data_IF_333240187702
#
_entry.id   IF_333240187702
#
_cell.length_a   1.000
_cell.length_b   1.000
_cell.length_c   1.000
_cell.angle_alpha   90.00
_cell.angle_beta   90.00
_cell.angle_gamma   90.00
#
_symmetry.space_group_name_H-M   'P 1'
#
loop_
_entity.id
_entity.type
_entity.pdbx_description
1 polymer ?
#
# COMPACT_ATOMS: atom_id res chain seq x y z
N UNK A 1 15.70 -37.17 17.27
CA UNK A 1 15.84 -36.97 15.58
C UNK A 1 15.02 -35.41 15.39
N UNK A 2 16.16 -34.58 15.46
CA UNK A 2 16.00 -33.40 15.17
C UNK A 2 15.92 -33.12 13.72
N UNK A 3 14.86 -33.20 12.50
CA UNK A 3 15.49 -32.31 11.36
C UNK A 3 15.63 -31.38 11.34
N UNK A 4 16.68 -31.03 10.42
CA UNK A 4 16.60 -29.18 10.25
C UNK A 4 15.71 -28.34 9.66
N UNK A 5 15.30 -27.96 10.36
CA UNK A 5 14.45 -26.87 9.55
C UNK A 5 15.27 -25.77 8.45
N UNK A 6 15.03 -26.58 7.45
CA UNK A 6 15.67 -25.81 6.10
C UNK A 6 15.04 -24.53 5.79
N UNK A 7 15.12 -22.89 6.07
CA UNK A 7 14.83 -22.37 5.80
C UNK A 7 15.41 -21.53 4.53
N UNK A 8 14.50 -21.28 3.36
CA UNK A 8 14.74 -20.74 2.16
C UNK A 8 14.79 -19.31 1.77
N UNK A 9 15.47 -18.44 1.49
CA UNK A 9 15.68 -17.22 1.44
C UNK A 9 16.13 -16.56 0.28
N UNK A 10 15.33 -15.79 -0.44
CA UNK A 10 15.53 -15.12 -1.69
C UNK A 10 16.47 -13.93 -1.53
N UNK A 11 17.41 -13.65 -2.33
CA UNK A 11 18.43 -12.56 -2.00
C UNK A 11 19.01 -12.26 -3.44
N UNK A 12 19.12 -10.81 -3.41
CA UNK A 12 19.52 -10.36 -4.94
C UNK A 12 21.27 -9.81 -4.84
N UNK A 13 22.13 -10.35 -5.47
CA UNK A 13 23.32 -10.50 -5.38
C UNK A 13 23.79 -9.53 -5.89
N UNK A 14 24.98 -8.57 -5.89
CA UNK A 14 25.70 -7.84 -5.99
C UNK A 14 27.49 -8.30 -6.27
N UNK A 15 27.96 -8.72 -7.56
CA UNK A 15 29.32 -9.30 -7.52
C UNK A 15 30.36 -8.21 -7.99
N UNK A 16 31.49 -8.28 -6.64
CA UNK A 16 32.43 -7.78 -7.51
C UNK A 16 33.75 -9.32 -6.51
N UNK A 17 34.04 -9.71 -7.31
CA UNK A 17 34.83 -10.97 -7.58
C UNK A 17 35.50 -10.82 -6.22
N UNK A 18 35.76 -11.91 -4.63
CA UNK A 18 36.99 -11.83 -4.09
C UNK A 18 36.41 -13.47 -3.82
N UNK A 19 37.45 -14.58 -3.70
CA UNK A 19 37.53 -16.02 -3.84
C UNK A 19 37.06 -16.66 -2.53
N UNK A 20 36.70 -15.91 -1.30
CA UNK A 20 36.16 -16.42 -0.09
C UNK A 20 35.67 -15.40 0.88
N UNK A 21 34.98 -14.51 0.05
CA UNK A 21 34.05 -13.79 0.83
C UNK A 21 32.76 -14.44 0.82
N UNK A 22 32.07 -15.12 1.23
CA UNK A 22 30.48 -15.27 1.76
C UNK A 22 29.64 -14.04 2.01
N UNK A 23 29.14 -14.29 0.34
CA UNK A 23 28.29 -13.59 0.21
C UNK A 23 27.19 -13.36 0.85
N UNK A 24 27.12 -11.78 1.49
CA UNK A 24 25.55 -11.89 2.24
C UNK A 24 24.66 -11.01 0.99
N UNK A 25 23.42 -11.04 1.34
CA UNK A 25 22.24 -10.73 0.68
C UNK A 25 22.16 -9.18 0.95
N UNK A 26 21.97 -8.75 0.32
CA UNK A 26 21.79 -6.87 -0.04
C UNK A 26 20.74 -7.02 0.85
N UNK A 27 19.44 -7.74 0.76
CA UNK A 27 18.28 -7.73 1.55
C UNK A 27 17.60 -9.37 1.48
N UNK A 28 16.58 -9.28 2.16
CA UNK A 28 15.70 -10.87 2.25
C UNK A 28 14.64 -10.01 1.96
N UNK A 29 13.78 -10.23 1.07
CA UNK A 29 12.97 -9.65 0.86
C UNK A 29 11.13 -10.86 1.53
N UNK A 30 11.75 -12.15 1.60
CA UNK A 30 10.66 -13.09 1.82
C UNK A 30 11.49 -14.42 2.42
N UNK A 31 11.26 -14.99 3.63
CA UNK A 31 11.10 -16.19 3.78
C UNK A 31 10.25 -17.54 3.92
N UNK A 32 10.00 -18.52 3.78
CA UNK A 32 9.13 -19.67 3.46
C UNK A 32 10.62 -20.97 3.57
N UNK A 33 9.60 -21.80 4.32
CA UNK A 33 10.73 -22.86 4.56
C UNK A 33 10.84 -24.27 3.49
N UNK A 34 9.60 -24.17 2.42
CA UNK A 34 9.29 -24.74 1.34
C UNK A 34 9.38 -23.89 -0.08
N UNK A 35 10.32 -23.29 -0.14
CA UNK A 35 10.34 -22.68 -1.36
C UNK A 35 11.15 -23.58 -2.33
N UNK A 36 10.85 -24.19 -3.37
CA UNK A 36 11.65 -24.96 -4.43
C UNK A 36 12.11 -24.83 -5.48
N UNK A 37 11.36 -23.35 -6.09
CA UNK A 37 11.56 -22.91 -7.58
C UNK A 37 11.22 -21.01 -7.69
N UNK A 38 12.37 -20.48 -7.94
CA UNK A 38 12.37 -18.80 -8.32
C UNK A 38 12.82 -18.30 -9.50
N UNK A 39 11.80 -17.52 -10.39
CA UNK A 39 12.02 -17.12 -11.46
C UNK A 39 11.34 -15.30 -11.10
N UNK A 40 11.96 -14.15 -11.88
CA UNK A 40 12.03 -12.95 -11.47
C UNK A 40 11.57 -12.35 -12.79
N UNK A 41 10.94 -10.98 -12.87
CA UNK A 41 10.91 -10.00 -14.08
C UNK A 41 11.24 -8.67 -13.10
N UNK A 42 11.34 -8.03 -13.70
CA UNK A 42 11.62 -6.65 -13.80
C UNK A 42 10.64 -5.68 -14.40
N UNK A 43 9.55 -4.61 -13.74
CA UNK A 43 8.39 -3.99 -14.78
C UNK A 43 8.82 -3.08 -13.97
N UNK A 44 9.30 -2.16 -15.10
CA UNK A 44 9.47 -0.30 -14.79
C UNK A 44 10.06 -0.89 -13.10
N UNK A 45 9.36 0.21 -12.29
CA UNK A 45 10.49 0.47 -11.15
C UNK A 45 10.03 -0.97 -9.59
N UNK A 46 9.42 -1.89 -10.62
CA UNK A 46 9.34 -3.07 -9.26
C UNK A 46 10.11 -4.19 -9.91
N UNK A 47 10.18 -4.91 -9.24
CA UNK A 47 10.85 -6.29 -8.95
C UNK A 47 9.64 -7.26 -8.81
N UNK A 48 9.08 -8.06 -9.46
CA UNK A 48 8.08 -8.95 -9.03
C UNK A 48 9.09 -10.74 -9.17
N UNK A 49 9.05 -11.45 -7.74
CA UNK A 49 9.61 -12.77 -8.13
C UNK A 49 7.97 -13.55 -7.85
N UNK A 50 8.27 -14.65 -8.56
CA UNK A 50 7.39 -15.85 -8.96
C UNK A 50 8.13 -16.95 -8.02
N UNK A 51 7.24 -17.70 -6.71
CA UNK A 51 8.21 -18.61 -6.30
C UNK A 51 7.55 -19.87 -6.33
N UNK A 52 7.74 -21.17 -6.59
CA UNK A 52 7.00 -22.37 -6.44
C UNK A 52 7.31 -23.01 -4.83
N UNK A 53 6.46 -23.60 -4.33
CA UNK A 53 6.81 -24.52 -3.24
C UNK A 53 6.82 -25.96 -3.88
N UNK A 54 7.03 -26.85 -2.87
CA UNK A 54 6.74 -27.95 -2.68
C UNK A 54 5.63 -28.43 -2.45
N UNK A 55 4.39 -28.03 -2.01
CA UNK A 55 3.03 -27.93 -1.82
C UNK A 55 2.28 -28.09 -3.45
N UNK A 56 2.85 -27.22 -4.68
CA UNK A 56 2.75 -27.18 -5.41
C UNK A 56 1.81 -25.51 -5.57
N UNK A 57 2.46 -24.40 -4.83
CA UNK A 57 1.90 -23.36 -5.12
C UNK A 57 2.60 -22.07 -5.26
N UNK A 58 1.91 -21.33 -6.77
CA UNK A 58 2.95 -20.90 -7.13
C UNK A 58 2.17 -19.42 -6.46
N UNK A 59 3.40 -18.67 -5.81
CA UNK A 59 3.21 -17.44 -5.70
C UNK A 59 3.81 -16.29 -6.37
N UNK A 60 3.19 -14.87 -6.17
CA UNK A 60 3.87 -13.61 -6.83
C UNK A 60 4.32 -12.73 -5.69
N UNK A 61 4.90 -12.20 -5.44
CA UNK A 61 6.09 -11.20 -4.54
C UNK A 61 6.36 -10.14 -5.66
N UNK A 62 5.37 -8.80 -5.24
CA UNK A 62 5.85 -7.17 -5.76
C UNK A 62 6.91 -6.53 -4.79
N UNK A 63 7.82 -6.27 -5.25
CA UNK A 63 9.36 -5.62 -4.32
C UNK A 63 9.11 -4.16 -5.02
N UNK A 64 9.09 -3.24 -4.41
CA UNK A 64 9.87 -1.82 -4.84
C UNK A 64 11.01 -1.79 -4.89
N UNK A 65 11.78 -0.64 -5.78
CA UNK A 65 13.14 -0.04 -5.70
C UNK A 65 13.74 -0.22 -4.73
N UNK A 66 13.16 0.27 -3.47
CA UNK A 66 13.62 0.09 -2.02
C UNK A 66 13.59 -0.96 -1.62
N UNK A 67 13.35 -2.29 -2.26
CA UNK A 67 13.46 -3.70 -1.63
C UNK A 67 12.34 -3.68 -0.54
N UNK A 68 11.33 -2.99 -0.40
CA UNK A 68 9.95 -3.45 0.09
C UNK A 68 9.21 -4.35 -0.07
N UNK A 69 8.94 -4.97 0.45
CA UNK A 69 8.05 -6.17 -0.09
C UNK A 69 6.89 -6.08 -0.29
N UNK A 70 5.79 -6.24 -1.01
CA UNK A 70 4.04 -6.33 -0.55
C UNK A 70 3.88 -7.46 -0.08
N UNK A 71 2.56 -7.57 -0.65
CA UNK A 71 2.10 -9.30 -0.17
C UNK A 71 2.13 -9.77 -0.90
N UNK A 72 2.73 -11.41 -0.46
CA UNK A 72 2.78 -12.51 -1.49
C UNK A 72 0.83 -12.68 -2.39
N UNK A 73 1.11 -12.95 -3.24
CA UNK A 73 -0.33 -13.54 -3.87
C UNK A 73 -0.28 -14.82 -4.36
N UNK A 74 -1.18 -15.87 -4.17
CA UNK A 74 -1.03 -17.04 -4.44
C UNK A 74 -1.37 -17.24 -6.55
N UNK A 75 -0.77 -17.37 -7.23
CA UNK A 75 -1.20 -17.35 -8.36
C UNK A 75 -2.17 -18.79 -9.05
N UNK A 76 -1.34 -19.69 -8.38
CA UNK A 76 -1.80 -21.20 -8.73
C UNK A 76 -1.75 -21.89 -7.32
N UNK A 77 -2.68 -22.79 -7.24
CA UNK A 77 -2.54 -24.02 -6.54
C UNK A 77 -3.18 -25.55 -6.94
N UNK A 78 -2.39 -26.16 -6.85
CA UNK A 78 -2.38 -27.81 -7.27
C UNK A 78 -3.56 -28.47 -5.91
N UNK A 79 -3.95 -29.38 -6.46
CA UNK A 79 -4.86 -30.09 -5.98
C UNK A 79 -4.25 -31.24 -5.48
N UNK A 80 -2.93 -31.30 -5.99
CA UNK A 80 -2.21 -33.14 -5.12
C UNK A 80 -1.09 -32.08 -5.07
N UNK A 81 -0.35 -32.43 -3.49
CA UNK A 81 0.38 -32.01 -3.16
C UNK A 81 2.41 -32.05 -3.86
N UNK A 82 2.24 -31.96 -5.01
CA UNK A 82 3.37 -32.08 -6.04
C UNK A 82 3.88 -30.45 -6.24
N UNK A 83 5.49 -31.24 -5.81
CA UNK A 83 6.57 -29.96 -6.38
C UNK A 83 6.54 -29.27 -7.59
N UNK A 84 6.75 -27.67 -7.38
CA UNK A 84 6.95 -27.01 -8.82
C UNK A 84 8.94 -27.21 -9.01
N UNK A 85 9.06 -27.73 -9.86
CA UNK A 85 10.05 -28.16 -10.42
C UNK A 85 10.98 -26.37 -10.35
N UNK A 86 12.60 -26.50 -10.29
CA UNK A 86 12.93 -24.94 -10.27
C UNK A 86 12.98 -24.19 -11.15
N UNK A 87 12.57 -25.03 -12.50
CA UNK A 87 12.92 -24.04 -13.64
C UNK A 87 11.40 -23.48 -14.09
N UNK A 88 11.37 -22.37 -14.13
CA UNK A 88 10.14 -21.66 -14.61
C UNK A 88 10.73 -21.10 -15.45
N UNK A 89 9.60 -20.52 -16.71
CA UNK A 89 10.00 -19.90 -17.77
C UNK A 89 8.98 -18.42 -18.24
N UNK A 90 8.89 -17.69 -18.68
CA UNK A 90 8.54 -16.97 -18.93
C UNK A 90 7.71 -17.03 -20.45
N UNK A 91 6.85 -16.41 -20.99
CA UNK A 91 6.48 -16.32 -22.32
C UNK A 91 7.40 -15.29 -23.13
N UNK A 92 7.98 -16.09 -24.32
CA UNK A 92 8.93 -15.05 -24.82
C UNK A 92 8.50 -13.33 -25.01
N UNK A 93 7.41 -13.52 -25.40
CA UNK A 93 6.65 -12.08 -25.89
C UNK A 93 5.45 -11.35 -24.49
N UNK A 94 6.33 -10.16 -23.97
CA UNK A 94 5.40 -9.88 -23.09
C UNK A 94 5.15 -10.42 -21.82
N UNK A 95 5.79 -11.38 -21.70
CA UNK A 95 6.28 -12.11 -20.65
C UNK A 95 4.36 -11.97 -19.62
N UNK A 96 3.54 -12.72 -20.25
CA UNK A 96 2.19 -12.42 -19.89
C UNK A 96 1.80 -14.01 -19.13
N UNK A 97 2.55 -14.56 -19.10
CA UNK A 97 2.60 -16.57 -18.66
C UNK A 97 4.01 -16.76 -18.17
N UNK A 98 3.67 -17.51 -17.10
CA UNK A 98 4.93 -18.57 -16.44
C UNK A 98 4.27 -20.04 -17.03
N UNK A 99 5.51 -20.43 -17.45
CA UNK A 99 5.33 -22.13 -17.58
C UNK A 99 5.99 -22.42 -16.27
N UNK A 100 5.30 -23.72 -15.71
CA UNK A 100 5.92 -23.99 -14.73
C UNK A 100 5.93 -25.77 -14.34
N UNK A 101 6.78 -26.76 -14.11
CA UNK A 101 6.69 -28.03 -14.16
C UNK A 101 5.93 -28.36 -12.71
N UNK A 102 5.16 -29.43 -13.07
CA UNK A 102 4.50 -29.80 -11.45
C UNK A 102 4.33 -31.12 -11.79
N UNK A 103 5.26 -31.74 -10.80
CA UNK A 103 5.49 -33.65 -11.32
C UNK A 103 5.99 -33.87 -12.93
N UNK A 104 5.12 -34.26 -13.56
CA UNK A 104 4.91 -34.85 -14.82
C UNK A 104 4.11 -34.05 -15.80
N UNK A 105 3.68 -32.87 -15.28
CA UNK A 105 2.48 -32.01 -15.98
C UNK A 105 3.31 -30.61 -16.44
N UNK A 106 3.02 -30.09 -17.07
CA UNK A 106 3.33 -28.52 -18.07
C UNK A 106 2.19 -27.50 -17.61
N UNK A 107 2.28 -26.83 -16.75
CA UNK A 107 1.16 -25.72 -16.44
C UNK A 107 1.54 -23.98 -16.72
N UNK A 108 0.80 -23.70 -17.73
CA UNK A 108 0.60 -22.17 -17.43
C UNK A 108 -0.38 -21.64 -16.81
N UNK A 109 0.44 -20.60 -16.48
CA UNK A 109 -0.68 -19.89 -15.69
C UNK A 109 -0.27 -18.22 -15.64
N UNK A 110 -0.99 -17.26 -16.28
CA UNK A 110 -1.07 -16.13 -16.26
C UNK A 110 -0.11 -15.19 -14.89
N UNK A 111 0.45 -14.21 -15.70
CA UNK A 111 1.25 -13.20 -14.38
C UNK A 111 0.26 -12.59 -13.52
N UNK A 112 -0.40 -12.12 -14.05
CA UNK A 112 -1.27 -11.02 -13.55
C UNK A 112 -2.70 -10.96 -14.20
N UNK A 113 -3.75 -11.32 -13.07
CA UNK A 113 -5.54 -11.31 -13.64
C UNK A 113 -6.00 -9.97 -13.29
N UNK A 114 -5.54 -9.11 -14.29
CA UNK A 114 -5.88 -8.05 -14.18
C UNK A 114 -7.33 -7.56 -14.58
N UNK A 115 -8.16 -8.23 -15.50
CA UNK A 115 -9.62 -8.33 -15.28
C UNK A 115 -10.22 -8.63 -14.49
N UNK A 116 -9.87 -8.90 -12.95
CA UNK A 116 -10.55 -9.10 -11.72
C UNK A 116 -10.84 -7.52 -11.12
N UNK A 117 -10.33 -6.66 -11.58
CA UNK A 117 -10.93 -5.06 -10.77
C UNK A 117 -11.35 -4.69 -12.09
N UNK A 118 -12.42 -4.18 -11.58
CA UNK A 118 -13.43 -3.78 -12.41
C UNK A 118 -13.37 -1.78 -12.59
N UNK A 119 -12.89 -1.39 -11.62
CA UNK A 119 -12.83 0.05 -11.45
C UNK A 119 -11.69 0.56 -11.30
N UNK A 120 -11.25 1.86 -12.08
CA UNK A 120 -9.80 2.72 -11.96
C UNK A 120 -9.38 2.41 -10.49
N UNK A 121 -10.10 2.91 -9.34
CA UNK A 121 -9.69 2.74 -8.00
C UNK A 121 -8.72 1.37 -7.71
N UNK A 122 -9.59 0.08 -7.71
CA UNK A 122 -9.48 -1.07 -7.67
C UNK A 122 -8.50 -1.27 -8.51
N UNK A 123 -8.07 -1.42 -9.37
CA UNK A 123 -6.97 -1.34 -10.65
C UNK A 123 -5.42 -0.99 -10.28
N UNK A 124 -5.31 0.48 -9.75
CA UNK A 124 -4.72 1.00 -9.14
C UNK A 124 -3.93 0.79 -7.91
N UNK A 125 -5.00 0.49 -7.00
CA UNK A 125 -4.76 0.31 -5.52
C UNK A 125 -3.93 -1.42 -5.38
N UNK A 126 -4.33 -2.13 -6.45
CA UNK A 126 -3.78 -3.45 -6.30
C UNK A 126 -2.24 -3.33 -6.32
N UNK A 127 -1.44 -2.82 -6.88
CA UNK A 127 0.17 -2.62 -6.89
C UNK A 127 0.53 -3.37 -7.52
N UNK A 128 -0.03 -4.09 -8.72
CA UNK A 128 0.01 -5.38 -9.62
C UNK A 128 0.58 -4.69 -10.74
N UNK A 129 2.57 -4.43 -10.96
CA UNK A 129 3.20 -3.37 -12.04
C UNK A 129 2.62 -4.44 -13.57
N UNK A 130 2.00 -5.30 -13.85
CA UNK A 130 1.51 -5.79 -14.78
C UNK A 130 0.13 -5.04 -15.21
N UNK A 131 -0.64 -4.72 -14.53
CA UNK A 131 -2.03 -4.27 -14.61
C UNK A 131 -2.34 -2.81 -14.53
N UNK A 132 -2.99 -2.36 -15.32
CA UNK A 132 -3.44 -0.83 -15.26
C UNK A 132 -5.13 -0.65 -15.98
N UNK A 133 -5.22 0.62 -15.49
CA UNK A 133 -6.48 1.04 -16.16
C UNK A 133 -6.68 1.97 -17.50
N UNK A 134 -6.80 0.87 -18.76
CA UNK A 134 -7.04 1.28 -19.96
C UNK A 134 -8.41 2.25 -19.35
N UNK A 135 -8.01 3.60 -19.91
CA UNK A 135 -8.84 4.54 -19.76
C UNK A 135 -10.26 4.13 -21.13
N UNK A 136 -9.96 4.64 -21.97
CA UNK A 136 -10.67 4.28 -23.53
C UNK A 136 -11.77 3.12 -23.81
N UNK A 137 -11.03 2.11 -22.61
CA UNK A 137 -11.74 0.70 -22.86
C UNK A 137 -12.65 0.64 -21.59
N UNK A 138 -12.11 2.03 -20.45
CA UNK A 138 -12.83 1.43 -19.18
C UNK A 138 -12.43 -0.38 -18.35
N UNK A 139 -11.61 -0.36 -18.25
CA UNK A 139 -11.04 -2.11 -17.76
C UNK A 139 -9.60 -2.18 -17.32
N UNK A 140 -9.71 -2.43 -16.16
CA UNK A 140 -8.40 -3.34 -15.95
C UNK A 140 -7.53 -4.18 -17.02
N UNK A 141 -6.26 -3.92 -17.68
CA UNK A 141 -5.43 -5.04 -18.78
C UNK A 141 -4.32 -4.50 -18.50
N UNK A 142 -3.04 -5.39 -19.20
CA UNK A 142 -1.93 -5.29 -19.05
C UNK A 142 -1.91 -3.76 -20.40
N UNK A 143 -0.16 -3.66 -20.18
CA UNK A 143 0.17 -2.27 -20.90
C UNK A 143 -0.47 -2.50 -22.52
N UNK A 144 0.25 -3.35 -23.07
CA UNK A 144 0.01 -3.76 -24.81
C UNK A 144 -1.69 -3.94 -25.19
N UNK A 145 -2.20 -4.27 -24.44
CA UNK A 145 -4.12 -4.56 -24.75
C UNK A 145 -4.33 -3.25 -24.51
N UNK A 146 -3.63 -2.11 -24.53
CA UNK A 146 -3.86 -0.95 -24.34
C UNK A 146 -2.94 0.32 -25.51
N UNK A 147 -3.77 1.38 -25.29
CA UNK A 147 -3.26 2.66 -26.25
C UNK A 147 -2.03 3.31 -25.21
N UNK A 148 -0.93 3.68 -25.37
CA UNK A 148 0.03 3.70 -24.46
C UNK A 148 -0.06 4.73 -23.60
N UNK A 149 -1.11 5.96 -24.45
CA UNK A 149 -1.54 7.29 -23.98
C UNK A 149 -2.92 6.72 -22.82
N UNK A 150 -3.27 5.63 -22.70
CA UNK A 150 -4.54 5.85 -22.50
C UNK A 150 -4.23 4.91 -21.04
N UNK A 151 -3.19 4.41 -20.86
CA UNK A 151 -2.85 3.53 -19.91
C UNK A 151 -2.84 4.02 -18.61
N UNK A 152 -3.12 3.88 -17.82
CA UNK A 152 -3.20 4.83 -16.19
C UNK A 152 -1.91 3.25 -15.39
N UNK A 153 -1.03 3.57 -15.13
CA UNK A 153 -0.04 2.46 -14.40
C UNK A 153 -0.76 2.87 -12.88
N UNK A 154 0.30 1.56 -12.05
CA UNK A 154 0.25 1.73 -11.06
C UNK A 154 1.65 2.41 -10.55
N UNK A 155 1.75 3.46 -9.34
CA UNK A 155 2.81 4.02 -8.67
C UNK A 155 3.97 3.43 -9.06
N UNK A 156 5.20 4.50 -8.97
CA UNK A 156 6.25 4.14 -9.11
C UNK A 156 7.17 3.45 -7.50
N UNK A 157 6.29 3.56 -7.07
CA UNK A 157 6.57 3.13 -5.82
C UNK A 157 5.49 2.82 -4.56
N UNK A 158 5.88 1.73 -3.52
CA UNK A 158 5.28 1.48 -2.80
C UNK A 158 4.78 2.14 -1.56
N UNK A 159 5.24 3.31 -1.59
CA UNK A 159 4.65 4.81 -0.55
C UNK A 159 3.49 5.49 -0.76
N UNK A 160 3.66 5.62 -2.28
CA UNK A 160 2.37 5.86 -2.59
C UNK A 160 0.95 5.36 -3.00
N UNK A 161 0.52 5.19 -1.98
CA UNK A 161 -1.25 4.46 -1.13
C UNK A 161 -2.09 4.96 -1.73
N UNK A 162 -2.02 6.04 -1.83
CA UNK A 162 -4.08 6.54 -2.48
C UNK A 162 -3.36 7.39 -3.77
N UNK A 163 -4.88 7.33 -4.44
CA UNK A 163 -4.50 7.51 -5.51
C UNK A 163 -4.65 9.05 -6.14
N UNK A 164 -5.77 9.48 -5.00
CA UNK A 164 -5.96 10.75 -5.03
C UNK A 164 -5.14 11.69 -3.68
N UNK A 165 -3.34 12.59 -4.04
CA UNK A 165 -3.35 12.79 -2.95
C UNK A 165 -3.81 14.40 -2.51
N UNK A 166 -4.13 15.03 -1.17
CA UNK A 166 -4.80 15.95 -1.54
C UNK A 166 -3.63 16.60 0.05
N UNK A 167 -3.54 18.28 -0.13
CA UNK A 167 -2.08 18.97 0.59
C UNK A 167 -2.94 20.37 0.60
N UNK A 168 -2.72 20.73 2.21
CA UNK A 168 -3.16 22.26 2.72
C UNK A 168 -1.95 22.93 2.87
N UNK A 169 -2.23 24.26 2.30
CA UNK A 169 -0.93 25.29 2.60
C UNK A 169 -1.77 26.41 3.14
N UNK A 170 -1.11 26.87 4.07
CA UNK A 170 -1.70 28.22 4.83
C UNK A 170 -0.48 29.50 4.43
N UNK A 171 -1.33 30.35 3.69
CA UNK A 171 -1.09 31.64 2.87
C UNK A 171 0.26 32.48 4.06
N UNK A 172 0.80 33.03 3.90
CA UNK A 172 1.88 34.05 4.33
C UNK A 172 1.20 34.94 5.38
N UNK A 173 -0.08 35.43 4.39
CA UNK A 173 -0.79 36.62 5.74
C UNK A 173 -1.32 35.52 6.45
N UNK A 174 -1.49 34.40 7.20
CA UNK A 174 -2.24 33.52 7.82
C UNK A 174 -3.82 33.35 7.56
N UNK A 175 -4.61 33.87 6.85
CA UNK A 175 -5.92 34.66 6.72
C UNK A 175 -6.57 33.36 5.68
N UNK A 176 -5.59 32.82 4.58
CA UNK A 176 -6.27 31.73 4.05
C UNK A 176 -5.46 30.58 4.05
N UNK A 177 -6.06 29.19 3.76
CA UNK A 177 -5.82 28.25 3.48
C UNK A 177 -6.27 27.74 2.00
N UNK A 178 -5.10 27.42 1.15
CA UNK A 178 -5.36 26.73 0.08
C UNK A 178 -5.38 25.10 -0.11
N UNK A 179 -6.18 24.61 -0.51
CA UNK A 179 -6.41 23.08 -0.36
C UNK A 179 -6.31 22.85 -1.73
N UNK A 180 -5.51 21.94 -2.03
CA UNK A 180 -4.89 21.41 -3.14
C UNK A 180 -5.15 19.77 -3.75
N UNK A 181 -5.44 19.34 -4.08
CA UNK A 181 -6.22 17.59 -4.77
C UNK A 181 -5.20 17.74 -6.11
N UNK A 182 -4.53 16.31 -5.98
CA UNK A 182 -4.12 16.13 -7.79
C UNK A 182 -3.92 14.51 -7.40
N UNK A 183 -4.63 13.98 -8.37
CA UNK A 183 -4.72 12.35 -8.76
C UNK A 183 -2.97 12.24 -9.39
N UNK A 184 -2.85 10.92 -8.56
CA UNK A 184 -1.41 10.25 -8.53
C UNK A 184 -1.72 9.58 -9.72
N UNK A 185 -2.12 10.23 -11.09
CA UNK A 185 -1.67 9.33 -12.53
C UNK A 185 -0.95 9.31 -13.35
N UNK A 186 -0.18 8.64 -14.44
CA UNK A 186 1.02 9.20 -15.06
C UNK A 186 0.60 10.15 -15.56
N UNK A 187 1.68 10.78 -16.45
CA UNK A 187 1.91 12.03 -17.32
C UNK A 187 1.22 11.95 -18.74
N UNK A 188 0.41 12.57 -19.09
CA UNK A 188 -0.64 12.65 -20.69
C UNK A 188 -2.04 12.55 -20.25
N UNK A 189 -2.52 11.98 -18.60
CA UNK A 189 -3.58 11.46 -18.58
C UNK A 189 -4.57 12.45 -18.05
N UNK A 190 -5.67 13.00 -18.88
CA UNK A 190 -6.78 14.38 -18.55
C UNK A 190 -7.67 13.27 -18.04
N UNK A 191 -8.10 14.79 -16.78
CA UNK A 191 -8.60 14.38 -15.98
C UNK A 191 -9.23 15.75 -15.72
N UNK A 192 -10.94 15.88 -15.02
CA UNK A 192 -11.55 16.57 -14.64
C UNK A 192 -11.61 17.01 -13.13
N UNK A 193 -11.75 17.84 -12.49
CA UNK A 193 -11.74 17.91 -11.01
C UNK A 193 -12.68 18.87 -10.64
N UNK A 194 -13.79 18.59 -9.21
CA UNK A 194 -14.19 19.26 -8.54
C UNK A 194 -14.42 18.96 -7.32
N UNK A 195 -14.62 20.25 -6.32
CA UNK A 195 -14.54 20.20 -5.27
C UNK A 195 -15.84 20.60 -4.59
N UNK A 196 -16.52 19.87 -3.92
CA UNK A 196 -18.08 20.30 -3.65
C UNK A 196 -18.55 21.52 -2.89
N UNK A 197 -17.37 22.18 -2.05
CA UNK A 197 -17.73 23.23 -0.86
C UNK A 197 -16.91 24.28 -1.40
N UNK A 198 -16.37 24.61 -2.66
CA UNK A 198 -15.58 25.69 -3.54
C UNK A 198 -16.32 25.75 -4.43
N UNK A 199 -16.66 27.25 -4.35
CA UNK A 199 -16.88 28.25 -5.65
C UNK A 199 -15.57 28.58 -6.30
N UNK A 200 -15.14 28.01 -7.30
CA UNK A 200 -13.67 27.67 -7.74
C UNK A 200 -13.04 28.25 -8.33
N UNK A 201 -11.29 28.07 -8.00
CA UNK A 201 -10.53 29.03 -9.17
C UNK A 201 -10.04 27.79 -10.70
N UNK A 202 -11.06 27.65 -11.09
CA UNK A 202 -11.18 26.87 -12.31
C UNK A 202 -11.46 25.73 -12.58
N UNK A 203 -11.69 25.23 -13.41
CA UNK A 203 -11.75 23.67 -14.21
C UNK A 203 -10.66 22.70 -14.32
N UNK A 204 -9.27 23.75 -14.42
CA UNK A 204 -7.73 22.93 -14.63
C UNK A 204 -7.02 23.01 -13.32
N UNK A 205 -7.16 23.87 -12.57
CA UNK A 205 -6.48 23.98 -10.99
C UNK A 205 -7.71 23.30 -9.83
N UNK A 206 -7.21 22.29 -9.31
CA UNK A 206 -7.81 21.08 -8.57
C UNK A 206 -7.18 21.93 -7.25
N UNK A 207 -7.54 23.32 -6.89
CA UNK A 207 -7.37 24.17 -5.59
C UNK A 207 -8.46 24.79 -5.33
N UNK A 208 -8.79 25.16 -3.94
CA UNK A 208 -9.54 25.51 -3.19
C UNK A 208 -8.73 26.37 -2.28
N UNK A 209 -9.48 27.90 -1.97
CA UNK A 209 -9.09 29.11 -1.11
C UNK A 209 -9.99 29.01 -0.08
N UNK A 210 -9.75 28.71 1.25
CA UNK A 210 -10.43 28.77 2.55
C UNK A 210 -9.97 29.51 3.19
N UNK A 211 -11.03 30.45 4.20
CA UNK A 211 -10.64 31.58 4.78
C UNK A 211 -10.53 30.92 5.73
N UNK A 212 -9.91 31.00 6.78
CA UNK A 212 -8.55 30.74 7.65
C UNK A 212 -10.20 31.07 9.37
N UNK A 213 -10.60 32.10 9.27
CA UNK A 213 -11.37 32.58 10.20
C UNK A 213 -12.87 31.75 10.29
N UNK A 214 -13.24 31.33 8.63
CA UNK A 214 -14.01 30.71 8.57
C UNK A 214 -14.15 29.41 8.89
N UNK A 215 -13.16 28.16 9.32
CA UNK A 215 -12.61 27.39 9.44
C UNK A 215 -12.85 26.83 10.83
N UNK A 216 -14.19 25.98 10.52
CA UNK A 216 -14.84 25.55 11.71
C UNK A 216 -13.87 24.65 12.93
N UNK A 217 -14.02 24.97 14.03
CA UNK A 217 -13.25 23.97 15.45
C UNK A 217 -13.27 22.79 15.04
N UNK A 218 -14.32 22.46 14.81
CA UNK A 218 -14.37 20.51 14.50
C UNK A 218 -14.26 20.00 13.09
N UNK A 219 -13.45 20.73 12.49
CA UNK A 219 -12.95 20.72 10.72
C UNK A 219 -13.58 20.67 9.70
N UNK A 220 -13.31 20.28 9.15
CA UNK A 220 -14.55 20.69 7.26
C UNK A 220 -14.05 19.43 6.85
N UNK A 221 -15.21 18.91 6.57
CA UNK A 221 -15.69 17.76 5.33
C UNK A 221 -15.77 18.46 3.89
N UNK A 222 -15.02 17.41 3.52
CA UNK A 222 -15.31 18.00 1.61
C UNK A 222 -14.82 16.79 1.12
N UNK A 223 -15.68 16.66 0.02
CA UNK A 223 -15.48 15.98 -1.03
C UNK A 223 -14.54 16.27 -2.58
N UNK A 224 -13.61 15.53 -2.68
CA UNK A 224 -12.78 15.91 -3.65
C UNK A 224 -13.10 15.01 -5.00
N UNK A 225 -13.84 15.03 -5.92
CA UNK A 225 -14.16 14.50 -7.35
C UNK A 225 -13.34 14.44 -8.52
N UNK A 226 -12.49 13.21 -9.15
CA UNK A 226 -11.93 13.32 -10.05
C UNK A 226 -12.90 12.21 -10.81
N UNK A 227 -12.47 13.14 -12.48
CA UNK A 227 -13.24 12.24 -13.56
C UNK A 227 -12.22 12.10 -14.51
N UNK A 228 -11.89 10.83 -14.87
CA UNK A 228 -11.12 10.10 -15.78
C UNK A 228 -12.08 9.54 -16.77
N UNK A 229 -12.30 10.60 -17.83
CA UNK A 229 -13.10 10.14 -18.99
C UNK A 229 -14.22 9.58 -18.08
N UNK A 230 -15.07 8.41 -18.44
CA UNK A 230 -15.90 7.55 -17.48
C UNK A 230 -16.05 7.49 -16.13
N UNK A 231 -14.91 7.11 -15.66
CA UNK A 231 -14.35 6.81 -14.13
C UNK A 231 -14.66 7.73 -13.47
N UNK A 232 -15.22 7.89 -12.12
CA UNK A 232 -14.85 9.27 -11.38
C UNK A 232 -14.85 8.43 -10.04
N UNK A 233 -13.65 9.15 -9.33
CA UNK A 233 -12.74 8.78 -8.04
C UNK A 233 -13.50 9.79 -7.31
N UNK A 234 -13.71 9.51 -6.21
CA UNK A 234 -14.04 10.05 -5.40
C UNK A 234 -13.57 9.93 -3.60
N UNK A 235 -12.69 11.16 -3.74
CA UNK A 235 -11.73 11.02 -1.55
C UNK A 235 -12.59 11.97 -1.09
N UNK A 236 -13.51 11.20 0.33
CA UNK A 236 -13.48 12.59 1.54
C UNK A 236 -12.56 12.61 1.94
N UNK A 237 -12.59 13.42 2.32
CA UNK A 237 -11.81 14.35 3.11
C UNK A 237 -11.91 15.11 4.05
N UNK A 238 -11.60 14.87 5.45
CA UNK A 238 -11.87 15.79 6.76
C UNK A 238 -10.74 16.56 6.69
N UNK A 239 -10.72 17.77 6.54
CA UNK A 239 -9.85 19.20 6.92
C UNK A 239 -9.84 18.95 8.55
N UNK A 240 -8.90 19.06 9.27
CA UNK A 240 -8.15 18.81 10.54
C UNK A 240 -7.42 20.45 11.25
N UNK A 241 -7.85 21.61 12.13
CA UNK A 241 -7.21 22.74 12.09
C UNK A 241 -6.05 21.74 13.00
N UNK A 242 -4.92 22.07 12.03
CA UNK A 242 -3.51 21.58 12.58
C UNK A 242 -3.34 22.48 14.39
N UNK A 243 -3.49 23.63 14.08
CA UNK A 243 -2.96 23.96 15.40
C UNK A 243 -3.97 23.67 16.43
N UNK A 244 -5.19 22.60 16.31
CA UNK A 244 -6.07 21.73 17.37
C UNK A 244 -5.66 20.75 17.86
N UNK A 245 -4.34 20.16 16.90
CA UNK A 245 -3.96 18.64 16.94
C UNK A 245 -3.18 19.17 18.32
N UNK A 246 -3.45 18.77 19.58
CA UNK A 246 -3.08 19.22 21.13
C UNK A 246 -3.50 18.16 22.65
N UNK A 247 -2.59 17.96 23.51
CA UNK A 247 -2.95 17.20 24.25
C UNK A 247 -2.76 15.67 24.56
N UNK A 248 -2.38 15.04 23.49
CA UNK A 248 -1.67 13.66 23.83
C UNK A 248 -0.22 13.76 23.89
N UNK A 249 0.11 12.45 24.12
CA UNK A 249 1.82 12.31 23.88
C UNK A 249 2.15 12.32 22.55
N UNK A 250 3.79 12.84 23.00
CA UNK A 250 3.92 13.67 21.04
C UNK A 250 4.26 12.62 20.40
N UNK A 251 4.63 11.59 20.47
CA UNK A 251 4.88 10.73 19.55
C UNK A 251 3.19 10.10 18.63
N UNK A 252 2.39 10.45 19.66
CA UNK A 252 0.93 10.14 18.65
C UNK A 252 0.48 11.05 18.20
N UNK A 253 0.33 12.44 19.21
CA UNK A 253 0.18 13.95 18.00
C UNK A 253 0.91 13.89 17.46
N UNK A 254 2.04 13.26 16.52
CA UNK A 254 3.19 13.41 15.30
C UNK A 254 2.64 12.35 14.43
N UNK A 255 1.65 11.63 14.78
CA UNK A 255 1.83 10.67 13.81
C UNK A 255 -0.10 11.25 13.43
N UNK A 256 -0.79 11.62 13.93
CA UNK A 256 -1.96 12.08 13.80
C UNK A 256 -1.89 13.56 13.22
N UNK A 257 -0.90 14.46 13.64
CA UNK A 257 -0.28 15.67 12.66
C UNK A 257 -0.08 15.67 11.35
N UNK A 258 0.79 14.58 11.21
CA UNK A 258 1.24 14.12 9.38
C UNK A 258 -0.15 13.11 9.15
N UNK A 259 -1.02 12.71 9.34
CA UNK A 259 -2.35 12.01 8.76
C UNK A 259 -3.34 12.99 8.37
N UNK A 260 -3.49 13.81 9.08
CA UNK A 260 -3.95 15.15 8.70
C UNK A 260 -3.37 16.48 7.70
N UNK A 261 -2.49 15.82 7.31
CA UNK A 261 -1.31 16.45 5.97
C UNK A 261 -0.68 17.91 6.80
N UNK A 262 -0.93 18.11 8.08
CA UNK A 262 0.56 19.03 8.37
C UNK A 262 1.67 19.06 8.75
N UNK A 263 1.94 19.70 9.15
CA UNK A 263 4.02 19.70 9.69
C UNK A 263 4.25 19.23 11.12
N UNK A 264 4.68 18.97 11.60
CA UNK A 264 5.37 18.76 12.94
C UNK A 264 6.62 19.63 13.22
N UNK A 265 6.24 19.96 14.20
CA UNK A 265 7.33 21.32 14.91
C UNK A 265 8.25 20.78 15.83
N UNK A 266 9.93 20.56 15.62
CA UNK A 266 10.52 19.74 16.42
C UNK A 266 10.91 21.16 17.84
N UNK A 267 10.95 22.04 17.13
CA UNK A 267 11.18 23.11 18.09
C UNK A 267 10.07 23.62 18.96
N UNK A 268 8.91 22.93 19.28
CA UNK A 268 7.48 23.18 19.80
C UNK A 268 6.53 22.47 19.99
N UNK A 269 7.31 21.21 19.57
CA UNK A 269 6.27 19.75 19.86
C UNK A 269 5.20 20.18 20.13
N UNK A 270 5.26 20.58 18.67
CA UNK A 270 3.41 21.19 18.28
C UNK A 270 3.15 20.77 16.58
N UNK A 271 2.10 20.41 16.22
CA UNK A 271 1.44 20.42 15.32
C UNK A 271 0.75 21.79 14.21
N UNK A 272 1.49 22.13 13.63
CA UNK A 272 1.60 23.19 12.35
C UNK A 272 1.34 23.32 11.06
N UNK A 273 0.67 24.01 10.62
CA UNK A 273 0.38 24.08 9.49
C UNK A 273 1.53 24.25 8.57
N UNK A 274 1.65 24.03 6.83
CA UNK A 274 2.66 23.34 5.90
C UNK A 274 2.53 25.24 5.38
N UNK A 275 3.64 25.80 5.60
CA UNK A 275 3.53 27.05 5.09
C UNK A 275 4.59 27.16 3.52
N UNK A 276 4.60 28.16 2.95
CA UNK A 276 5.34 28.20 1.95
C UNK A 276 6.80 28.39 1.91
N UNK A 277 7.57 28.54 2.95
CA UNK A 277 8.61 28.65 3.40
C UNK A 277 9.32 27.01 3.70
N UNK A 278 8.30 25.92 4.37
CA UNK A 278 8.38 24.82 4.58
C UNK A 278 8.78 23.63 3.40
N UNK A 279 9.96 22.93 3.36
CA UNK A 279 10.63 22.41 2.21
C UNK A 279 10.10 20.70 2.78
N UNK A 280 9.36 20.39 1.49
CA UNK A 280 8.24 19.19 1.48
C UNK A 280 9.91 17.70 1.77
N UNK A 281 10.70 18.09 2.13
CA UNK A 281 12.23 16.70 2.05
C UNK A 281 12.46 16.23 3.47
N UNK A 282 11.21 16.26 4.41
CA UNK A 282 11.11 15.53 5.82
C UNK A 282 10.26 14.71 5.80
N UNK A 283 10.38 13.32 5.66
CA UNK A 283 9.66 11.82 6.05
C UNK A 283 8.90 11.79 7.02
N UNK A 284 7.76 11.74 7.51
CA UNK A 284 7.13 11.60 8.48
C UNK A 284 7.26 10.35 9.74
N UNK A 285 8.26 9.23 8.82
CA UNK A 285 8.76 8.50 10.05
C UNK A 285 10.21 8.76 10.33
N UNK A 286 10.60 9.70 10.21
CA UNK A 286 11.96 9.86 10.57
C UNK A 286 11.97 10.60 11.99
N UNK A 287 10.87 11.76 11.89
CA UNK A 287 10.27 13.16 12.97
C UNK A 287 9.93 12.27 13.60
N UNK A 288 8.71 11.63 13.67
CA UNK A 288 8.10 10.77 14.53
C UNK A 288 9.04 9.65 15.35
N UNK A 289 9.56 9.47 14.95
CA UNK A 289 10.43 7.46 15.72
C UNK A 289 11.78 8.12 16.14
N UNK A 290 11.80 9.58 16.37
CA UNK A 290 13.18 10.05 17.09
C UNK A 290 12.47 10.66 18.60
N UNK A 291 10.84 11.11 18.55
CA UNK A 291 10.09 11.34 19.99
C UNK A 291 10.00 9.97 20.59
N UNK A 292 10.50 10.25 21.79
CA UNK A 292 10.67 8.95 22.79
C UNK A 292 9.34 8.36 23.07
N UNK A 293 8.76 7.54 23.04
CA UNK A 293 7.44 7.33 23.32
C UNK A 293 7.55 7.35 25.14
N UNK A 294 6.83 8.11 25.58
CA UNK A 294 6.44 8.34 27.07
C UNK A 294 6.05 6.94 27.89
N UNK A 295 6.46 6.77 28.76
CA UNK A 295 6.39 5.60 29.06
C UNK A 295 5.23 5.51 29.67
N UNK A 296 3.88 5.76 29.00
CA UNK A 296 2.46 6.01 28.84
C UNK A 296 2.21 5.04 27.70
N UNK A 297 2.62 4.56 27.11
CA UNK A 297 1.80 4.40 25.51
C UNK A 297 1.20 2.96 25.68
N UNK A 298 -0.09 2.80 25.99
CA UNK A 298 -0.73 1.31 26.84
C UNK A 298 -0.93 0.50 25.64
N UNK A 299 0.12 -0.58 25.34
CA UNK A 299 0.25 -1.75 24.34
C UNK A 299 -1.21 -1.96 23.47
N UNK A 300 -1.14 -1.73 21.82
CA UNK A 300 -2.38 -2.15 21.20
C UNK A 300 -3.04 -3.32 21.41
N UNK A 301 -4.38 -3.87 21.54
CA UNK A 301 -4.24 -5.04 22.29
C UNK A 301 -5.79 -5.43 21.44
N UNK A 302 -5.35 -6.50 20.00
CA UNK A 302 -6.83 -7.25 18.81
C UNK A 302 -7.54 -8.00 20.25
N UNK A 303 -8.61 -7.77 19.72
CA UNK A 303 -9.61 -8.99 20.86
C UNK A 303 -10.09 -9.47 19.47
N UNK A 304 -10.78 -9.23 18.77
CA UNK A 304 -11.42 -10.27 17.43
C UNK A 304 -11.19 -9.54 16.06
N UNK A 305 -10.97 -9.93 14.87
CA UNK A 305 -10.54 -10.43 13.86
C UNK A 305 -12.23 -10.51 13.27
N UNK A 306 -13.19 -10.04 12.02
CA UNK A 306 -14.30 -11.09 11.42
C UNK A 306 -14.13 -10.49 10.13
N UNK A 307 -13.94 -11.36 9.30
CA UNK A 307 -13.94 -12.79 9.55
C UNK A 307 -12.66 -12.87 9.73
N UNK A 308 -12.53 -14.44 10.44
CA UNK A 308 -11.43 -14.57 10.91
C UNK A 308 -10.74 -15.42 10.06
N UNK A 309 -11.42 -15.86 8.86
CA UNK A 309 -11.09 -16.20 7.46
C UNK A 309 -11.05 -14.97 5.98
N UNK A 310 -9.95 -14.81 5.86
CA UNK A 310 -10.07 -13.88 4.61
C UNK A 310 -9.40 -14.53 3.41
N UNK A 311 -9.81 -13.99 2.72
CA UNK A 311 -9.12 -14.71 1.32
C UNK A 311 -7.84 -14.34 1.30
N UNK A 312 -7.04 -14.28 0.66
CA UNK A 312 -5.28 -14.07 0.24
C UNK A 312 -5.38 -12.87 -1.21
N UNK A 313 -6.92 -12.78 -1.68
CA UNK A 313 -6.85 -12.33 -2.86
C UNK A 313 -7.87 -11.27 -2.51
N UNK A 314 -8.04 -9.93 -3.27
CA UNK A 314 -8.34 -8.46 -3.25
C UNK A 314 -8.86 -8.04 -1.59
N UNK A 315 -9.57 -6.63 -1.48
CA UNK A 315 -9.80 -6.03 -0.01
C UNK A 315 -10.74 -6.99 0.35
N UNK A 316 -10.10 -7.96 1.52
CA UNK A 316 -11.17 -8.74 2.66
C UNK A 316 -12.27 -8.34 3.54
N UNK A 317 -12.66 -6.91 3.99
CA UNK A 317 -12.87 -6.26 4.73
C UNK A 317 -13.09 -6.57 5.55
N UNK A 318 -11.63 -6.59 6.08
CA UNK A 318 -11.42 -7.78 7.67
C UNK A 318 -12.07 -6.47 8.84
N UNK A 319 -12.84 -6.43 9.70
CA UNK A 319 -12.52 -5.53 10.83
C UNK A 319 -12.29 -5.95 12.01
N UNK A 320 -11.16 -5.02 12.67
CA UNK A 320 -10.32 -5.70 13.54
C UNK A 320 -11.35 -4.98 15.00
N UNK A 321 -11.02 -5.22 16.07
CA UNK A 321 -11.94 -5.01 17.48
C UNK A 321 -10.80 -5.18 18.48
N UNK A 322 -10.61 -4.40 19.09
CA UNK A 322 -9.56 -4.08 20.04
C UNK A 322 -9.39 -2.94 21.10
N UNK A 323 -8.62 -3.17 21.50
CA UNK A 323 -8.07 -1.49 22.41
C UNK A 323 -7.33 -1.22 21.87
N UNK A 324 -7.16 0.29 22.35
CA UNK A 324 -6.22 1.34 21.82
C UNK A 324 -5.40 1.13 20.42
N UNK A 325 -6.21 0.80 19.30
CA UNK A 325 -6.22 0.63 18.29
C UNK A 325 -6.03 1.77 17.37
N UNK A 326 -6.36 3.13 18.02
CA UNK A 326 -6.58 4.46 17.55
C UNK A 326 -5.29 5.17 16.58
N UNK A 327 -3.71 4.69 16.58
CA UNK A 327 -2.77 4.78 16.61
C UNK A 327 -2.01 3.94 15.59
N UNK A 328 -2.64 2.56 15.70
CA UNK A 328 -2.29 1.27 14.99
C UNK A 328 -2.55 1.55 13.58
N UNK A 329 -1.34 2.05 12.44
CA UNK A 329 -1.27 2.19 11.46
C UNK A 329 -0.73 0.95 10.25
N UNK A 330 -0.22 0.18 11.22
CA UNK A 330 0.16 -1.44 10.74
C UNK A 330 -0.49 -2.53 12.00
N UNK A 331 -0.58 -3.74 10.88
CA UNK A 331 -1.10 -4.88 11.66
C UNK A 331 0.03 -5.85 11.39
N UNK A 332 1.05 -6.28 12.02
CA UNK A 332 1.66 -7.63 11.56
C UNK A 332 1.44 -8.98 12.21
N UNK A 333 1.38 -9.99 11.16
CA UNK A 333 0.89 -11.63 11.89
C UNK A 333 2.66 -11.93 12.18
N UNK A 334 2.56 -12.57 13.24
CA UNK A 334 3.75 -13.23 13.50
C UNK A 334 4.03 -14.82 12.85
N UNK A 335 2.34 -15.20 12.40
CA UNK A 335 1.88 -16.67 12.36
C UNK A 335 2.13 -17.08 10.59
N UNK A 336 3.32 -17.51 10.33
CA UNK A 336 3.38 -18.19 8.48
C UNK A 336 2.00 -18.97 8.45
N UNK A 337 1.61 -18.65 7.57
CA UNK A 337 -0.16 -19.01 7.34
C UNK A 337 -0.96 -17.76 7.49
N UNK A 338 -1.54 -17.28 5.80
CA UNK A 338 -2.71 -17.26 5.46
C UNK A 338 -3.34 -18.17 5.43
N UNK A 339 -3.39 -18.44 5.97
CA UNK A 339 -4.41 -20.30 5.73
C UNK A 339 -5.22 -20.03 7.31
N UNK A 340 -6.37 -19.96 7.34
CA UNK A 340 -7.77 -20.55 7.94
C UNK A 340 -7.74 -21.16 9.46
N UNK A 341 -8.15 -20.19 10.52
CA UNK A 341 -8.50 -20.55 11.53
C UNK A 341 -7.82 -19.75 12.62
N UNK A 342 -8.44 -18.76 13.38
CA UNK A 342 -8.22 -17.98 14.86
C UNK A 342 -8.93 -18.62 15.90
N UNK A 343 -8.92 -19.24 16.73
CA UNK A 343 -9.95 -19.82 17.98
C UNK A 343 -10.14 -18.70 19.09
N UNK A 344 -11.48 -18.68 19.29
CA UNK A 344 -11.59 -17.67 19.91
C UNK A 344 -10.88 -17.93 21.24
N UNK A 345 -11.22 -17.16 22.51
CA UNK A 345 -11.60 -16.90 24.48
C UNK A 345 -12.34 -15.51 24.28
N UNK A 346 -13.39 -15.86 25.09
CA UNK A 346 -14.28 -14.62 25.49
C UNK A 346 -14.03 -14.22 27.03
N UNK A 347 -14.41 -12.84 26.77
CA UNK A 347 -15.43 -12.13 27.92
C UNK A 347 -15.49 -10.55 27.90
N UNK A 348 -16.32 -9.98 27.51
CA UNK A 348 -16.76 -8.55 28.39
C UNK A 348 -16.17 -7.10 27.90
N UNK A 349 -17.25 -6.80 26.87
CA UNK A 349 -17.69 -5.21 26.91
C UNK A 349 -17.25 -3.88 26.88
N UNK A 350 -17.78 -3.20 25.61
CA UNK A 350 -17.62 -1.78 25.60
C UNK A 350 -15.99 -1.37 24.72
N UNK A 351 -16.14 0.11 23.70
CA UNK A 351 -17.19 0.23 22.96
C UNK A 351 -16.07 0.42 21.41
N UNK A 352 -16.90 0.53 20.85
CA UNK A 352 -16.69 -0.31 18.88
C UNK A 352 -16.33 1.04 18.12
N UNK A 353 -15.59 1.03 17.39
CA UNK A 353 -14.76 1.89 16.67
C UNK A 353 -14.07 0.34 15.32
N UNK A 354 -14.93 1.15 13.72
CA UNK A 354 -14.51 1.05 12.85
C UNK A 354 -13.11 1.59 11.70
N UNK A 355 -11.93 0.15 11.71
CA UNK A 355 -11.12 0.27 10.74
C UNK A 355 -10.75 -0.66 9.51
N UNK A 356 -11.07 -0.31 8.34
CA UNK A 356 -10.92 -1.10 7.35
C UNK A 356 -9.69 -1.27 7.41
N UNK A 357 -8.61 -2.19 7.50
CA UNK A 357 -7.09 -2.30 7.53
C UNK A 357 -6.61 -3.71 6.69
N UNK A 358 -6.29 -3.02 5.49
CA UNK A 358 -5.65 -3.91 4.28
C UNK A 358 -4.53 -4.97 5.23
N UNK A 359 -5.25 -6.20 5.46
CA UNK A 359 -4.59 -7.34 6.39
C UNK A 359 -3.22 -7.96 5.35
N UNK A 360 -1.74 -6.75 5.11
CA UNK A 360 -1.26 -7.43 4.00
C UNK A 360 0.21 -6.86 4.37
N UNK A 361 0.88 -6.72 5.70
CA UNK A 361 2.28 -6.41 5.90
C UNK A 361 3.11 -7.60 6.32
N UNK A 362 3.91 -7.97 5.12
CA UNK A 362 5.02 -8.63 5.73
C UNK A 362 5.89 -8.23 6.46
N UNK A 363 7.01 -8.73 7.12
CA UNK A 363 8.22 -8.55 8.09
C UNK A 363 9.19 -7.58 7.75
#
# INVERSE_FOLDING_TARGET
>A
MTTPLFISVIALLQSDLIKDKVLKPAAVVFRSSNITSVAALRSNSWIVLFFGTGTGLLNKLVVDVSLRPGCPTVLYSSNEDQHILPRMLFTPVHHTDIYMALGNQMIRVPVAQCGVYQTLRDCWSALDPFCGWCVSQSRCSFQHDCSSSDWVSVPGTSQQREIISVHMKRSTNGQDITVTASPNLNSGIHFSCALEKCDSPGPSSCSCILSSESFPAEGLSLSVIITVQRETLIKDVRLENCSAIRGGPPSVLCMECFSAGCVWSLSGDACTWRTASTEDNVTTQDVCRNLTPGQNLTTPEILSVTPDEVSIHGRNGAVIKGRNLESVTKISHQHYLCSSKLKHQTLHSLPIMHQELNPCLVL
#
